data_IF_522023638688
#
_entry.id   IF_522023638688
#
_cell.length_a   1.000
_cell.length_b   1.000
_cell.length_c   1.000
_cell.angle_alpha   90.00
_cell.angle_beta   90.00
_cell.angle_gamma   90.00
#
_symmetry.space_group_name_H-M   'P 1'
#
loop_
_entity.id
_entity.type
_entity.pdbx_description
1 polymer ?
#
# COMPACT_ATOMS: atom_id res chain seq x y z
N UNK A 1 -15.64 -7.64 -5.01
CA UNK A 1 -15.72 -6.69 -6.03
C UNK A 1 -14.55 -5.77 -5.49
N UNK A 2 -13.33 -5.49 -6.04
CA UNK A 2 -12.44 -4.98 -6.23
C UNK A 2 -12.25 -3.55 -6.54
N UNK A 3 -11.49 -2.72 -5.55
CA UNK A 3 -11.59 -1.41 -5.44
C UNK A 3 -10.04 -1.27 -5.36
N UNK A 4 -9.66 -0.06 -6.89
CA UNK A 4 -8.06 -0.33 -6.99
C UNK A 4 -8.05 1.13 -6.85
N UNK A 5 -6.69 1.25 -6.19
CA UNK A 5 -6.39 2.86 -5.51
C UNK A 5 -4.69 2.77 -6.57
N UNK A 6 -4.64 3.80 -7.00
CA UNK A 6 -2.99 4.08 -7.90
C UNK A 6 -2.48 5.46 -6.47
N UNK A 7 -1.50 4.86 -6.18
CA UNK A 7 -0.45 5.30 -5.06
C UNK A 7 1.16 5.41 -5.64
N UNK A 8 1.59 6.84 -5.10
CA UNK A 8 3.30 6.75 -5.38
C UNK A 8 3.64 6.13 -4.28
N UNK A 9 4.30 5.29 -4.70
CA UNK A 9 5.80 5.04 -3.53
C UNK A 9 6.56 5.69 -3.15
N UNK A 10 6.21 6.22 -2.01
CA UNK A 10 7.54 7.05 -1.03
C UNK A 10 8.60 6.52 -0.74
N UNK A 11 8.94 5.38 0.46
CA UNK A 11 10.01 4.69 0.62
C UNK A 11 9.61 3.30 0.51
N UNK A 12 10.44 2.10 0.75
CA UNK A 12 10.57 0.56 1.10
C UNK A 12 11.52 0.30 1.73
N UNK A 13 11.08 -1.00 2.40
CA UNK A 13 11.90 -1.86 3.04
C UNK A 13 11.70 -3.33 2.86
N UNK A 14 12.24 -4.14 3.42
CA UNK A 14 12.19 -5.45 2.88
C UNK A 14 10.39 -6.27 4.00
N UNK A 15 10.40 -5.41 4.90
CA UNK A 15 8.83 -5.89 5.80
C UNK A 15 7.71 -4.94 5.22
N UNK A 16 8.22 -3.50 4.01
CA UNK A 16 6.70 -2.84 4.10
C UNK A 16 7.50 -1.87 2.98
N UNK A 17 5.97 -0.59 3.14
CA UNK A 17 6.16 -0.11 2.27
C UNK A 17 5.48 1.31 2.51
N UNK A 18 5.93 2.90 1.98
CA UNK A 18 5.13 3.93 2.43
C UNK A 18 4.21 3.92 0.89
N UNK A 19 3.43 4.81 1.40
CA UNK A 19 2.26 4.99 -0.27
C UNK A 19 1.46 6.36 0.30
N UNK A 20 1.79 7.33 -1.16
CA UNK A 20 0.86 8.16 -1.19
C UNK A 20 -0.08 8.58 -1.98
N UNK A 21 -1.67 8.52 -1.65
CA UNK A 21 -2.47 8.59 -2.62
C UNK A 21 -3.02 9.94 -2.69
N UNK A 22 -3.83 9.83 -3.45
CA UNK A 22 -4.69 11.53 -3.54
C UNK A 22 -6.14 11.84 -2.65
N UNK A 23 -6.50 10.31 -2.11
CA UNK A 23 -7.73 10.43 -1.37
C UNK A 23 -7.15 10.36 0.04
N UNK A 24 -7.91 10.65 0.82
CA UNK A 24 -7.46 9.94 2.68
C UNK A 24 -8.71 9.26 2.53
N UNK A 25 -9.21 8.28 1.80
CA UNK A 25 -10.54 7.30 1.91
C UNK A 25 -9.51 6.11 2.78
N UNK A 26 -10.08 5.83 3.99
CA UNK A 26 -9.39 4.50 4.84
C UNK A 26 -8.96 3.12 3.73
N UNK A 27 -7.80 2.56 3.60
CA UNK A 27 -7.73 1.50 3.23
C UNK A 27 -8.07 0.20 4.13
N UNK A 28 -8.57 -0.72 3.56
CA UNK A 28 -9.23 -1.88 4.05
C UNK A 28 -7.70 -2.58 4.67
N UNK A 29 -7.76 -3.43 5.88
CA UNK A 29 -7.17 -4.08 6.78
C UNK A 29 -5.75 -5.10 5.81
N UNK A 30 -6.77 -5.85 4.48
CA UNK A 30 -5.76 -6.45 3.86
C UNK A 30 -5.99 -5.46 2.35
N UNK A 31 -4.89 -5.08 2.01
CA UNK A 31 -4.45 -4.95 0.11
C UNK A 31 -3.70 -6.08 -0.54
N UNK A 32 -4.01 -5.62 -1.51
CA UNK A 32 -3.15 -6.74 -3.03
C UNK A 32 -2.16 -5.39 -3.38
N UNK A 33 -1.00 -5.19 -3.20
CA UNK A 33 -0.06 -4.44 -3.78
C UNK A 33 0.38 -4.96 -5.23
N UNK A 34 0.29 -4.04 -6.33
CA UNK A 34 1.06 -4.10 -7.49
C UNK A 34 1.63 -3.14 -7.59
N UNK A 35 3.05 -3.75 -8.31
CA UNK A 35 3.78 -2.94 -8.81
C UNK A 35 4.92 -3.39 -9.63
N UNK A 36 4.13 -3.71 -10.79
CA UNK A 36 4.58 -4.48 -12.10
C UNK A 36 6.18 -3.95 -12.29
N UNK A 37 6.36 -2.76 -12.52
CA UNK A 37 7.72 -2.22 -12.76
C UNK A 37 8.68 -2.87 -11.50
N UNK A 38 8.28 -3.25 -10.57
CA UNK A 38 9.20 -3.34 -9.62
C UNK A 38 9.02 -4.82 -9.20
N UNK A 39 8.40 -5.74 -10.26
CA UNK A 39 8.18 -6.93 -9.99
C UNK A 39 7.26 -7.61 -8.19
N UNK A 40 6.81 -6.47 -7.78
CA UNK A 40 5.80 -6.73 -6.99
C UNK A 40 4.28 -6.90 -7.19
N UNK A 41 4.00 -8.21 -6.36
CA UNK A 41 2.58 -8.74 -6.77
C UNK A 41 2.67 -9.50 -5.21
N UNK A 42 2.06 -8.12 -4.36
CA UNK A 42 1.76 -9.00 -2.49
C UNK A 42 0.34 -8.72 -1.80
N UNK A 43 0.40 -9.68 -0.99
CA UNK A 43 -0.82 -8.83 0.07
C UNK A 43 0.20 -8.53 1.03
N UNK A 44 -0.82 -7.51 1.42
CA UNK A 44 -0.23 -6.24 2.66
C UNK A 44 -0.88 -6.09 3.39
N UNK A 45 -0.89 -5.88 4.87
CA UNK A 45 -1.77 -5.28 5.98
C UNK A 45 -1.39 -3.82 6.15
N UNK A 46 -2.39 -3.03 6.00
CA UNK A 46 -2.53 -1.44 6.76
C UNK A 46 -1.73 -1.51 7.96
N UNK A 47 -1.35 -0.68 8.05
CA UNK A 47 -0.63 -0.45 9.86
C UNK A 47 -0.60 0.84 10.07
N UNK A 48 -1.19 2.29 9.16
CA UNK A 48 -1.50 3.41 9.87
C UNK A 48 -1.41 4.03 8.62
N UNK A 49 -2.33 4.87 8.82
CA UNK A 49 -2.93 6.02 8.13
C UNK A 49 -3.00 7.49 8.42
N UNK A 50 -2.29 8.42 7.82
CA UNK A 50 -2.22 9.74 8.13
C UNK A 50 -2.40 10.43 7.13
N UNK A 51 -3.41 11.34 7.31
CA UNK A 51 -3.56 11.85 5.72
C UNK A 51 -3.69 11.19 4.45
N UNK A 52 -2.67 11.42 3.55
CA UNK A 52 -2.60 10.95 2.05
C UNK A 52 -1.72 9.93 2.33
N UNK A 53 -0.93 9.68 3.54
CA UNK A 53 -0.05 8.48 3.47
C UNK A 53 -0.30 7.24 4.38
N UNK A 54 -0.16 6.12 4.13
CA UNK A 54 0.13 5.24 4.54
C UNK A 54 0.96 3.83 4.55
N UNK A 55 0.87 3.26 5.87
CA UNK A 55 2.23 2.31 5.59
C UNK A 55 1.54 1.00 5.64
N UNK A 56 1.98 0.01 4.93
CA UNK A 56 1.44 -1.05 4.75
C UNK A 56 3.26 -2.29 4.95
N UNK A 57 2.63 -3.17 5.68
CA UNK A 57 3.40 -4.70 6.24
C UNK A 57 3.08 -5.60 5.15
N UNK A 58 3.99 -6.05 4.36
CA UNK A 58 3.47 -7.52 3.42
C UNK A 58 3.83 -8.47 4.46
N UNK A 59 2.94 -9.60 3.95
CA UNK A 59 2.53 -10.45 4.32
C UNK A 59 3.34 -11.44 3.61
N UNK A 60 4.36 -12.27 4.58
CA UNK A 60 5.17 -13.25 3.98
C UNK A 60 4.98 -14.39 4.89
#
# INVERSE_FOLDING_TARGET
REVVREAIMLDRSETGVRLRCRSRTPFPDKVRLRAPRLGLDIMARTVWQTGFDTGLAFEM
#
